data_IF_219026608887
#
_entry.id   IF_219026608887
#
_cell.length_a   1.000
_cell.length_b   1.000
_cell.length_c   1.000
_cell.angle_alpha   90.00
_cell.angle_beta   90.00
_cell.angle_gamma   90.00
#
_symmetry.space_group_name_H-M   'P 1'
#
loop_
_entity.id
_entity.type
_entity.pdbx_description
1 polymer ?
#
# COMPACT_ATOMS: atom_id res chain seq x y z
N UNK A 1 27.46 -27.01 -24.16
CA UNK A 1 28.06 -25.96 -24.64
C UNK A 1 28.31 -24.86 -23.52
N UNK A 2 29.18 -24.95 -23.26
CA UNK A 2 29.22 -23.53 -22.38
C UNK A 2 29.73 -21.87 -22.88
N UNK A 3 29.18 -21.21 -23.38
CA UNK A 3 29.33 -19.70 -23.97
C UNK A 3 30.87 -19.42 -23.35
N UNK A 4 32.03 -19.04 -24.09
CA UNK A 4 32.99 -18.91 -23.36
C UNK A 4 34.09 -19.74 -22.96
N UNK A 5 33.56 -21.14 -22.43
CA UNK A 5 34.83 -22.13 -22.11
C UNK A 5 35.40 -22.80 -23.38
N UNK A 6 34.43 -23.59 -24.12
CA UNK A 6 34.43 -24.65 -25.37
C UNK A 6 34.05 -24.23 -26.97
N UNK A 7 35.03 -23.10 -27.41
CA UNK A 7 34.75 -22.57 -28.80
C UNK A 7 36.34 -22.34 -29.46
N UNK A 8 36.92 -22.68 -30.35
CA UNK A 8 38.05 -22.39 -30.97
C UNK A 8 37.97 -20.92 -31.38
N UNK A 9 39.06 -20.66 -31.47
CA UNK A 9 39.26 -19.27 -31.67
C UNK A 9 38.90 -18.73 -32.97
N UNK A 10 37.67 -18.49 -33.40
CA UNK A 10 37.14 -17.76 -34.84
C UNK A 10 37.69 -16.51 -35.31
N UNK A 11 38.20 -16.89 -36.45
CA UNK A 11 39.03 -15.41 -37.10
C UNK A 11 38.31 -14.45 -37.33
N UNK A 12 38.82 -13.16 -37.72
CA UNK A 12 37.70 -12.01 -37.49
C UNK A 12 36.83 -12.24 -39.11
N UNK A 13 37.02 -12.96 -39.87
CA UNK A 13 36.38 -12.92 -41.14
C UNK A 13 35.97 -14.14 -41.37
N UNK A 14 35.88 -14.90 -40.76
CA UNK A 14 34.99 -16.43 -41.25
C UNK A 14 33.32 -15.79 -40.57
N UNK A 15 32.93 -15.95 -41.89
CA UNK A 15 31.32 -15.94 -42.23
C UNK A 15 30.37 -17.15 -41.75
N UNK A 16 31.24 -17.69 -40.63
CA UNK A 16 30.12 -18.87 -40.14
C UNK A 16 29.16 -18.76 -38.98
N UNK A 17 27.81 -18.63 -38.99
CA UNK A 17 26.95 -18.13 -38.07
C UNK A 17 26.84 -19.80 -37.33
N UNK A 18 27.65 -19.73 -36.23
CA UNK A 18 27.22 -21.27 -35.76
C UNK A 18 26.43 -20.17 -34.30
N UNK A 19 25.11 -20.86 -34.19
CA UNK A 19 24.49 -20.60 -33.63
C UNK A 19 24.51 -21.72 -32.57
N UNK A 20 24.82 -21.40 -30.93
CA UNK A 20 25.04 -22.17 -30.12
C UNK A 20 23.80 -22.93 -29.66
N UNK A 21 24.16 -24.04 -29.83
CA UNK A 21 22.74 -24.81 -28.84
C UNK A 21 23.18 -24.55 -27.52
N UNK A 22 22.31 -24.02 -27.29
CA UNK A 22 21.50 -23.54 -25.93
C UNK A 22 20.52 -24.79 -25.27
N UNK A 23 21.14 -25.85 -24.44
CA UNK A 23 20.06 -26.75 -24.31
C UNK A 23 19.08 -25.96 -23.27
N UNK A 24 18.39 -26.54 -22.54
CA UNK A 24 17.03 -26.22 -21.56
C UNK A 24 17.62 -25.37 -20.30
N UNK A 25 18.69 -24.60 -20.36
CA UNK A 25 19.39 -23.69 -19.27
C UNK A 25 18.71 -22.99 -18.45
N UNK A 26 17.95 -22.35 -19.14
CA UNK A 26 16.63 -21.39 -18.55
C UNK A 26 16.15 -21.60 -17.78
N UNK A 27 14.96 -23.29 -17.85
CA UNK A 27 14.67 -23.88 -17.28
C UNK A 27 15.00 -24.72 -16.11
N UNK A 28 16.09 -25.33 -16.18
CA UNK A 28 17.04 -26.03 -15.18
C UNK A 28 17.29 -24.88 -14.40
N UNK A 29 17.60 -23.77 -14.50
CA UNK A 29 18.15 -22.54 -13.70
C UNK A 29 17.12 -21.72 -13.06
N UNK A 30 15.44 -22.07 -13.36
CA UNK A 30 15.00 -21.70 -12.92
C UNK A 30 14.09 -22.67 -11.42
N UNK A 31 14.42 -23.95 -12.27
CA UNK A 31 13.89 -25.28 -11.42
C UNK A 31 14.92 -25.80 -10.31
N UNK A 32 16.07 -25.07 -10.39
CA UNK A 32 17.24 -25.30 -8.81
C UNK A 32 16.85 -24.06 -8.26
N UNK A 33 16.29 -22.91 -8.40
CA UNK A 33 15.92 -22.07 -7.35
C UNK A 33 14.47 -21.90 -7.37
N UNK A 34 13.69 -23.00 -7.59
CA UNK A 34 12.13 -22.85 -7.08
C UNK A 34 12.46 -23.24 -5.40
N UNK A 35 12.14 -22.61 -4.51
CA UNK A 35 11.90 -22.35 -3.32
C UNK A 35 13.13 -21.98 -2.59
N UNK A 36 14.08 -21.07 -3.05
CA UNK A 36 15.00 -20.85 -2.58
C UNK A 36 14.33 -19.20 -1.86
N UNK A 37 13.71 -18.48 -2.69
CA UNK A 37 13.52 -17.55 -2.33
C UNK A 37 11.75 -17.69 -1.76
N UNK A 38 11.48 -17.67 -0.61
CA UNK A 38 10.31 -18.00 -0.22
C UNK A 38 9.74 -16.45 0.14
N UNK A 39 8.86 -15.92 -1.15
CA UNK A 39 8.33 -14.90 -0.76
C UNK A 39 7.07 -14.09 -0.10
N UNK A 40 5.93 -15.12 0.17
CA UNK A 40 4.94 -15.06 1.01
C UNK A 40 5.14 -15.38 2.40
N UNK A 41 6.10 -16.09 2.82
CA UNK A 41 6.49 -15.90 4.27
C UNK A 41 7.43 -15.09 5.07
N UNK A 42 8.09 -13.71 3.80
CA UNK A 42 8.42 -12.88 4.05
C UNK A 42 7.34 -11.80 3.85
N UNK A 43 6.42 -11.85 3.93
CA UNK A 43 5.15 -10.44 4.32
C UNK A 43 4.47 -10.67 4.91
N UNK A 44 4.35 -12.17 5.14
CA UNK A 44 3.75 -12.14 6.75
C UNK A 44 4.48 -12.30 8.08
N UNK A 45 5.87 -12.09 8.18
CA UNK A 45 6.77 -12.08 8.94
C UNK A 45 6.97 -10.56 9.43
N UNK A 46 7.08 -9.80 8.00
CA UNK A 46 6.80 -8.03 7.99
C UNK A 46 5.80 -7.74 8.50
N UNK A 47 4.42 -8.25 8.49
CA UNK A 47 3.16 -7.93 8.81
C UNK A 47 3.34 -8.02 10.40
N UNK A 48 3.38 -9.27 10.56
CA UNK A 48 3.42 -9.61 12.36
C UNK A 48 4.64 -8.03 13.22
N UNK A 49 5.59 -8.19 12.25
CA UNK A 49 6.83 -7.37 12.89
C UNK A 49 6.36 -5.61 12.92
N UNK A 50 5.55 -5.82 12.07
CA UNK A 50 4.71 -4.31 12.42
C UNK A 50 3.42 -4.02 13.28
N UNK A 51 2.54 -5.17 13.36
CA UNK A 51 1.32 -5.40 14.03
C UNK A 51 2.15 -5.25 15.75
N UNK A 52 3.55 -5.37 15.86
CA UNK A 52 4.21 -5.65 17.27
C UNK A 52 4.51 -3.78 17.56
N UNK A 53 5.14 -3.50 16.42
CA UNK A 53 6.09 -2.23 16.45
C UNK A 53 4.60 -1.05 16.68
N UNK A 54 3.46 -2.06 16.01
CA UNK A 54 2.30 -0.46 15.97
C UNK A 54 1.69 -0.91 17.78
N UNK A 55 1.60 -1.88 18.04
CA UNK A 55 0.97 -2.25 19.45
C UNK A 55 2.05 -1.30 20.43
N UNK A 56 3.04 -1.47 20.70
CA UNK A 56 4.60 -0.89 21.02
C UNK A 56 4.10 0.65 21.37
N UNK A 57 3.42 1.29 20.02
CA UNK A 57 3.74 2.96 19.81
C UNK A 57 2.05 3.11 20.54
N UNK A 58 1.06 2.24 20.06
CA UNK A 58 0.08 2.55 20.77
C UNK A 58 0.27 2.73 22.37
N UNK A 59 0.86 1.74 22.87
CA UNK A 59 1.29 1.33 24.63
C UNK A 59 2.02 2.46 25.32
N UNK A 60 3.14 2.59 24.36
CA UNK A 60 3.64 3.97 24.26
C UNK A 60 2.81 5.57 24.51
N UNK A 61 1.84 5.31 24.09
CA UNK A 61 1.29 6.98 23.67
C UNK A 61 1.67 7.67 22.49
N UNK A 62 2.70 6.77 21.19
CA UNK A 62 3.05 7.65 20.31
C UNK A 62 2.11 7.79 19.56
N UNK A 63 1.08 6.72 19.33
CA UNK A 63 -0.37 6.83 18.64
C UNK A 63 -1.69 6.48 19.18
N UNK A 64 -2.79 7.17 19.10
CA UNK A 64 -4.02 7.63 19.34
C UNK A 64 -4.84 6.83 18.41
N UNK A 65 -5.65 5.32 19.26
CA UNK A 65 -6.43 4.99 18.33
C UNK A 65 -7.83 6.14 18.90
N UNK A 66 -7.80 7.10 18.24
CA UNK A 66 -8.92 8.16 18.24
C UNK A 66 -9.17 8.76 17.24
N UNK A 67 -9.82 9.69 16.66
CA UNK A 67 -10.48 10.36 15.40
C UNK A 67 -10.11 11.66 15.89
N UNK A 68 -8.38 12.39 14.97
CA UNK A 68 -8.87 13.94 15.75
C UNK A 68 -9.76 14.97 14.16
N UNK A 69 -10.49 15.30 15.13
CA UNK A 69 -11.52 16.19 14.41
C UNK A 69 -11.16 17.41 13.11
N UNK A 70 -10.25 17.74 13.62
CA UNK A 70 -9.62 18.94 12.78
C UNK A 70 -8.84 18.00 11.88
N UNK A 71 -8.24 16.93 11.58
CA UNK A 71 -7.94 16.43 10.94
C UNK A 71 -9.03 15.47 9.94
N UNK A 72 -9.87 14.95 10.44
CA UNK A 72 -11.06 14.35 9.77
C UNK A 72 -11.94 15.39 8.84
N UNK A 73 -12.14 16.41 9.71
CA UNK A 73 -12.56 17.28 8.82
C UNK A 73 -12.50 18.04 7.06
N UNK A 74 -11.43 17.33 6.83
CA UNK A 74 -10.80 18.09 5.91
C UNK A 74 -11.53 16.71 5.04
N UNK A 75 -11.65 15.99 5.57
CA UNK A 75 -12.69 14.91 4.45
C UNK A 75 -13.99 14.32 4.82
N UNK A 76 -14.11 15.18 5.66
CA UNK A 76 -15.88 15.09 6.14
C UNK A 76 -16.85 15.84 4.95
N UNK A 77 -17.61 15.07 4.42
CA UNK A 77 -18.94 16.00 3.45
C UNK A 77 -19.45 16.56 4.02
N UNK A 78 -19.60 17.75 3.39
CA UNK A 78 -20.17 18.89 3.75
C UNK A 78 -19.57 20.38 4.74
N UNK A 79 -18.77 19.96 5.30
CA UNK A 79 -17.65 20.74 6.03
C UNK A 79 -16.66 21.94 5.48
N UNK A 80 -16.58 22.78 6.07
CA UNK A 80 -16.37 24.26 5.77
C UNK A 80 -14.59 23.63 5.04
N UNK A 81 -13.92 23.05 5.83
CA UNK A 81 -12.20 22.59 5.62
C UNK A 81 -12.50 21.23 4.16
N UNK A 82 -13.42 21.00 4.10
CA UNK A 82 -13.55 19.90 3.13
C UNK A 82 -13.61 20.75 1.58
N UNK A 83 -14.61 21.91 1.84
CA UNK A 83 -15.15 22.61 0.89
C UNK A 83 -13.82 23.52 0.21
N UNK A 84 -13.06 23.86 1.48
CA UNK A 84 -12.10 24.71 1.34
C UNK A 84 -10.79 23.86 0.15
N UNK A 85 -10.59 22.71 0.72
CA UNK A 85 -9.62 21.88 -0.01
C UNK A 85 -10.06 21.07 -1.47
N UNK A 86 -11.30 21.04 -1.39
CA UNK A 86 -12.07 20.85 -2.76
C UNK A 86 -11.54 21.97 -3.90
N UNK A 87 -12.32 23.24 -3.33
CA UNK A 87 -11.56 24.33 -4.34
C UNK A 87 -10.31 24.86 -4.48
N UNK A 88 -9.32 24.58 -3.38
CA UNK A 88 -7.79 24.60 -3.41
C UNK A 88 -7.54 23.61 -4.63
N UNK A 89 -7.86 22.34 -5.07
CA UNK A 89 -7.63 21.52 -5.71
C UNK A 89 -8.22 21.35 -7.24
N UNK A 90 -8.95 22.35 -7.14
CA UNK A 90 -9.98 22.96 -8.46
C UNK A 90 -9.10 24.16 -9.29
N UNK A 91 -8.33 25.19 -8.20
CA UNK A 91 -7.93 25.92 -8.75
C UNK A 91 -6.52 25.67 -9.39
N UNK A 92 -5.77 24.28 -8.62
CA UNK A 92 -4.76 24.07 -8.75
C UNK A 92 -4.57 22.99 -9.94
N UNK A 93 -5.79 22.56 -10.33
CA UNK A 93 -5.71 21.37 -11.30
C UNK A 93 -5.22 19.99 -10.65
N UNK A 94 -5.16 19.74 -9.32
CA UNK A 94 -4.86 18.67 -8.66
C UNK A 94 -6.32 17.81 -8.36
N UNK A 95 -5.91 16.19 -7.99
CA UNK A 95 -6.95 15.51 -8.09
C UNK A 95 -7.81 15.86 -6.41
N UNK A 96 -9.38 15.84 -7.08
CA UNK A 96 -10.33 15.91 -5.78
C UNK A 96 -9.83 15.08 -4.32
N UNK A 97 -9.88 15.50 -2.94
CA UNK A 97 -9.91 14.91 -2.25
C UNK A 97 -11.33 13.63 -2.15
N UNK A 98 -10.29 12.70 -1.75
CA UNK A 98 -11.85 11.56 -0.96
C UNK A 98 -12.42 12.30 0.50
N UNK A 99 -13.64 11.98 0.53
CA UNK A 99 -14.59 12.06 1.53
C UNK A 99 -15.28 10.94 2.40
N UNK A 100 -15.55 11.01 3.44
CA UNK A 100 -16.23 10.59 4.27
C UNK A 100 -17.72 11.01 4.83
N UNK A 101 -18.93 9.94 4.50
CA UNK A 101 -20.02 10.46 4.77
C UNK A 101 -20.32 10.39 5.87
N UNK A 102 -19.67 9.30 7.21
CA UNK A 102 -20.28 8.69 8.40
C UNK A 102 -19.80 10.09 9.19
N UNK A 103 -20.31 9.69 10.67
CA UNK A 103 -20.33 11.40 11.54
C UNK A 103 -18.71 11.14 12.11
N UNK A 104 -17.66 11.80 12.72
CA UNK A 104 -17.01 11.45 13.71
C UNK A 104 -17.13 10.49 14.70
N UNK A 105 -18.25 10.40 15.60
CA UNK A 105 -18.66 9.51 16.13
C UNK A 105 -18.70 8.08 15.47
N UNK A 106 -19.17 7.70 14.86
CA UNK A 106 -18.97 6.52 13.98
C UNK A 106 -17.89 5.98 13.13
N UNK A 107 -17.34 7.21 13.28
CA UNK A 107 -15.75 6.65 12.39
C UNK A 107 -14.55 6.01 13.80
N UNK A 108 -15.12 6.93 15.19
CA UNK A 108 -14.30 6.31 15.80
C UNK A 108 -14.39 5.38 16.46
N UNK A 109 -16.10 4.59 16.17
CA UNK A 109 -16.37 3.52 17.21
C UNK A 109 -15.67 2.56 15.91
N UNK A 110 -15.92 2.62 14.57
CA UNK A 110 -15.24 1.88 13.34
C UNK A 110 -13.85 1.40 13.76
N UNK A 111 -13.24 2.74 14.06
CA UNK A 111 -11.58 3.02 13.93
C UNK A 111 -10.73 2.13 15.32
N UNK A 112 -12.09 1.74 16.34
CA UNK A 112 -11.82 1.27 17.42
C UNK A 112 -11.77 -0.39 17.57
N UNK A 113 -12.89 -0.40 16.83
CA UNK A 113 -13.61 -1.91 16.23
C UNK A 113 -12.43 -2.21 15.55
N UNK A 114 -11.78 -2.36 14.16
CA UNK A 114 -11.47 -2.32 13.27
C UNK A 114 -9.59 -2.31 13.34
N UNK A 115 -9.32 -0.92 14.09
CA UNK A 115 -7.79 -1.14 14.31
C UNK A 115 -7.12 -2.61 14.39
N UNK A 116 -6.03 -2.57 13.39
CA UNK A 116 -4.65 -3.54 13.76
C UNK A 116 -5.43 -5.25 12.58
N UNK A 117 -6.42 -4.74 12.20
CA UNK A 117 -7.05 -6.09 11.73
C UNK A 117 -6.92 -6.32 10.17
N UNK A 118 -6.52 -4.77 9.19
CA UNK A 118 -6.14 -4.45 8.02
C UNK A 118 -5.15 -4.55 7.71
N UNK A 119 -4.85 -4.49 6.68
CA UNK A 119 -3.30 -4.28 5.70
C UNK A 119 -2.11 -2.95 6.41
N UNK A 120 -1.55 -3.78 7.33
CA UNK A 120 -0.16 -2.37 7.87
C UNK A 120 0.65 -1.79 6.70
N UNK A 121 0.78 -0.48 6.50
CA UNK A 121 1.32 -0.68 5.86
C UNK A 121 2.66 -0.16 6.03
N UNK A 122 3.93 -0.64 5.26
CA UNK A 122 5.39 -0.87 5.96
C UNK A 122 6.31 -0.02 5.10
N UNK A 123 7.87 0.62 5.43
CA UNK A 123 8.46 1.12 4.66
C UNK A 123 9.98 0.56 5.17
N UNK A 124 11.23 0.66 4.24
CA UNK A 124 12.45 0.53 5.06
C UNK A 124 12.40 0.12 6.53
N UNK A 125 11.58 0.86 7.15
CA UNK A 125 12.45 1.24 8.53
C UNK A 125 11.08 0.50 9.57
N UNK A 126 10.19 -0.54 8.75
CA UNK A 126 8.76 -0.74 9.09
C UNK A 126 7.90 -0.09 9.48
N UNK A 127 7.01 -0.10 10.39
CA UNK A 127 5.40 0.38 10.40
C UNK A 127 5.33 2.08 10.25
N UNK A 128 4.92 1.97 9.31
CA UNK A 128 4.48 3.27 8.47
C UNK A 128 3.19 3.68 8.91
N UNK A 129 3.02 4.23 10.00
CA UNK A 129 1.80 4.74 11.03
C UNK A 129 0.52 4.73 9.94
N UNK A 130 0.44 3.87 8.69
CA UNK A 130 -0.77 3.70 8.14
C UNK A 130 -1.35 2.67 7.92
N UNK A 131 -2.52 2.38 7.90
CA UNK A 131 -3.03 0.82 7.62
C UNK A 131 -4.55 0.88 6.54
N UNK A 132 -4.54 0.19 6.32
CA UNK A 132 -5.65 -0.03 4.64
C UNK A 132 -6.70 -1.08 5.43
N UNK A 133 -7.55 -0.89 5.69
CA UNK A 133 -9.06 -1.70 6.39
C UNK A 133 -9.95 -1.57 5.56
N UNK A 134 -10.94 -2.64 5.58
CA UNK A 134 -11.81 -2.75 5.10
C UNK A 134 -12.81 -2.58 6.13
N UNK A 135 -13.61 -1.49 6.45
CA UNK A 135 -14.93 -1.38 7.87
C UNK A 135 -16.63 -2.06 7.55
N UNK A 136 -16.90 -2.65 6.18
CA UNK A 136 -17.57 -3.81 5.82
C UNK A 136 -18.62 -2.85 5.94
N UNK A 137 -19.05 -1.71 6.27
CA UNK A 137 -19.74 -0.82 5.95
C UNK A 137 -19.14 0.50 4.64
N UNK A 138 -20.16 1.29 4.22
CA UNK A 138 -19.58 2.22 3.41
C UNK A 138 -19.45 3.33 4.28
N UNK A 139 -18.24 4.00 4.11
CA UNK A 139 -17.99 4.80 4.83
C UNK A 139 -17.64 6.42 4.15
N UNK A 140 -17.57 6.24 2.83
CA UNK A 140 -17.25 7.38 2.38
C UNK A 140 -17.08 7.21 0.42
N UNK A 141 -16.88 8.26 -0.30
CA UNK A 141 -16.53 8.17 -1.72
C UNK A 141 -14.88 8.77 -1.76
N UNK A 142 -14.13 7.70 -2.58
CA UNK A 142 -12.90 7.69 -2.82
C UNK A 142 -12.58 7.99 -3.90
N UNK A 143 -11.90 9.59 -4.59
CA UNK A 143 -12.07 9.75 -6.28
C UNK A 143 -11.15 9.01 -6.43
N UNK A 144 -11.29 8.31 -7.46
CA UNK A 144 -10.08 7.59 -8.78
C UNK A 144 -10.65 7.71 -9.79
N UNK A 145 -10.26 7.78 -10.83
CA UNK A 145 -9.96 7.48 -12.76
C UNK A 145 -10.84 8.23 -12.86
N UNK A 146 -10.79 9.80 -12.42
CA UNK A 146 -11.71 10.90 -12.28
C UNK A 146 -13.09 11.32 -11.62
N UNK A 147 -13.32 9.86 -11.30
CA UNK A 147 -14.84 9.70 -10.06
C UNK A 147 -14.76 9.26 -9.02
N UNK A 148 -15.83 9.72 -8.45
CA UNK A 148 -15.92 9.01 -7.04
C UNK A 148 -16.84 7.96 -6.98
N UNK A 149 -16.18 7.18 -6.16
CA UNK A 149 -16.68 5.62 -6.11
C UNK A 149 -16.58 5.06 -4.73
N UNK A 150 -17.96 4.91 -4.26
CA UNK A 150 -18.26 4.22 -2.84
C UNK A 150 -17.33 3.73 -2.32
N UNK A 151 -17.06 2.94 -1.07
CA UNK A 151 -16.31 2.52 -0.39
C UNK A 151 -16.45 2.42 0.83
N UNK A 152 -15.69 1.05 1.13
CA UNK A 152 -15.91 0.33 2.27
C UNK A 152 -14.25 0.65 3.30
N UNK A 153 -13.45 0.88 1.93
CA UNK A 153 -11.67 0.48 2.67
C UNK A 153 -11.58 2.25 2.79
N UNK A 154 -11.06 2.09 4.19
CA UNK A 154 -10.33 3.19 4.40
C UNK A 154 -8.46 3.08 4.87
N UNK A 155 -8.10 4.05 4.35
CA UNK A 155 -6.92 4.59 4.73
C UNK A 155 -6.57 5.25 6.44
N UNK A 156 -6.17 4.33 7.30
CA UNK A 156 -6.45 5.05 8.38
C UNK A 156 -4.64 5.57 8.57
N UNK A 157 -4.50 6.93 8.80
CA UNK A 157 -3.26 7.82 9.62
C UNK A 157 -3.25 7.83 10.76
N UNK A 158 -2.35 7.02 11.35
CA UNK A 158 -2.52 7.32 12.76
C UNK A 158 -1.38 8.08 13.55
N UNK A 159 -1.73 8.93 14.33
CA UNK A 159 -0.38 9.69 15.06
C UNK A 159 -0.91 10.25 16.10
N UNK A 160 0.32 10.80 17.32
CA UNK A 160 -0.22 10.98 18.22
C UNK A 160 -1.18 12.32 19.10
N UNK A 161 -1.37 12.70 17.81
CA UNK A 161 -2.49 13.75 18.11
C UNK A 161 -4.16 13.16 17.89
N UNK A 162 -4.30 11.96 17.70
CA UNK A 162 -5.54 11.63 17.08
C UNK A 162 -5.37 11.04 15.28
N UNK A 163 -6.21 10.24 14.85
CA UNK A 163 -6.08 9.62 13.88
C UNK A 163 -7.07 10.22 12.88
N UNK A 164 -7.39 9.52 11.80
CA UNK A 164 -8.00 9.84 10.51
C UNK A 164 -8.03 9.03 9.78
N UNK A 165 -9.20 8.61 8.70
CA UNK A 165 -9.58 8.01 7.89
C UNK A 165 -9.88 8.91 6.76
N UNK A 166 -8.98 8.05 5.63
CA UNK A 166 -9.23 8.40 4.32
C UNK A 166 -9.58 7.13 3.35
N UNK A 167 -11.17 7.59 3.18
CA UNK A 167 -11.61 6.64 2.10
C UNK A 167 -10.68 6.41 0.91
N UNK A 168 -10.44 4.94 0.42
CA UNK A 168 -9.51 4.52 -0.26
C UNK A 168 -10.33 3.19 -1.19
N UNK A 169 -9.69 3.36 -2.18
CA UNK A 169 -9.81 2.34 -3.31
C UNK A 169 -8.98 1.96 -3.84
N UNK A 170 -8.73 0.31 -3.05
CA UNK A 170 -7.42 -0.75 -4.03
C UNK A 170 -7.47 -0.50 -5.33
N UNK A 171 -6.68 -0.33 -5.76
CA UNK A 171 -6.06 -0.40 -7.44
C UNK A 171 -5.88 -1.73 -7.27
N UNK A 172 -7.06 -2.66 -7.92
CA UNK A 172 -6.85 -4.47 -8.36
C UNK A 172 -5.76 -3.81 -9.65
N UNK A 173 -4.62 -4.88 -9.10
CA UNK A 173 -3.44 -4.97 -10.27
C UNK A 173 -4.02 -5.59 -11.69
#
# INVERSE_FOLDING_TARGET
MIPGVNAPPMHPWCRSTTVPHVGNWRDKFFKEREGKYQVEVKEAKLQEKAKNQMKEMIESGKIKIEINPEKQNRHSLGHKLYLKNKIYALQNDERFPSYTILSIEELNDLLKKYSMTGKILVDKFGFNRKEIINFEKTIGKAYAGGKYINTAYGKIHYSKTGSHIVPFVSKEK
#
